data_IF_795483606815
#
_entry.id   IF_795483606815
#
_cell.length_a   1.000
_cell.length_b   1.000
_cell.length_c   1.000
_cell.angle_alpha   90.00
_cell.angle_beta   90.00
_cell.angle_gamma   90.00
#
_symmetry.space_group_name_H-M   'P 1'
#
loop_
_entity.id
_entity.type
_entity.pdbx_description
1 polymer ?
#
# COMPACT_ATOMS: atom_id res chain seq x y z
N UNK A 1 29.99 56.40 -14.16
CA UNK A 1 29.06 54.70 -13.38
C UNK A 1 30.18 54.12 -12.42
N UNK A 2 30.20 54.44 -11.27
CA UNK A 2 31.11 53.97 -9.99
C UNK A 2 30.73 52.50 -10.46
N UNK A 3 31.69 51.71 -10.36
CA UNK A 3 31.75 50.20 -10.15
C UNK A 3 31.94 49.59 -8.82
N UNK A 4 32.61 50.91 -8.16
CA UNK A 4 32.81 50.62 -6.65
C UNK A 4 31.97 50.40 -5.55
N UNK A 5 31.06 51.16 -5.15
CA UNK A 5 30.10 51.63 -4.53
C UNK A 5 29.01 50.31 -4.86
N UNK A 6 29.43 49.12 -6.06
CA UNK A 6 28.02 47.95 -6.09
C UNK A 6 29.12 46.56 -5.53
N UNK A 7 30.26 46.33 -5.10
CA UNK A 7 30.82 45.52 -4.40
C UNK A 7 30.96 45.90 -2.67
N UNK A 8 30.85 47.08 -2.19
CA UNK A 8 30.35 46.91 -1.05
C UNK A 8 29.13 46.96 -0.42
N UNK A 9 28.16 47.18 -0.94
CA UNK A 9 26.78 46.59 -0.86
C UNK A 9 26.86 45.36 -0.82
N UNK A 10 27.17 44.44 -1.80
CA UNK A 10 26.89 43.23 -1.97
C UNK A 10 27.60 42.42 -0.47
N UNK A 11 28.64 43.02 -0.21
CA UNK A 11 30.27 41.74 0.81
C UNK A 11 28.94 42.45 2.30
N UNK A 12 28.56 43.77 2.32
CA UNK A 12 27.89 44.33 3.70
C UNK A 12 26.27 43.06 3.63
N UNK A 13 25.60 42.79 3.03
CA UNK A 13 24.51 41.80 2.98
C UNK A 13 24.74 40.59 3.20
N UNK A 14 26.15 39.85 2.65
CA UNK A 14 26.10 38.36 2.94
C UNK A 14 26.68 38.48 4.72
N UNK A 15 27.75 39.31 5.04
CA UNK A 15 28.24 39.06 6.17
C UNK A 15 26.45 39.61 6.81
N UNK A 16 25.87 40.11 6.85
CA UNK A 16 24.94 40.45 8.03
C UNK A 16 24.26 39.36 7.84
N UNK A 17 23.79 38.47 6.75
CA UNK A 17 23.08 37.44 6.77
C UNK A 17 23.74 36.70 7.32
N UNK A 18 24.95 36.36 6.89
CA UNK A 18 25.97 35.01 7.47
C UNK A 18 26.03 35.40 9.76
N UNK A 19 26.53 36.36 9.75
CA UNK A 19 25.92 36.94 11.16
C UNK A 19 24.39 37.11 12.12
N UNK A 20 23.48 37.19 11.08
CA UNK A 20 21.91 36.44 11.63
C UNK A 20 22.09 34.78 12.00
N UNK A 21 22.30 34.13 10.59
CA UNK A 21 22.72 32.75 10.90
C UNK A 21 23.29 32.35 12.01
N UNK A 22 24.27 32.61 12.34
CA UNK A 22 24.86 32.53 13.48
C UNK A 22 24.65 32.54 14.71
N UNK A 23 24.00 33.68 15.12
CA UNK A 23 22.99 33.47 16.20
C UNK A 23 21.75 32.86 16.45
N UNK A 24 21.76 32.79 15.22
CA UNK A 24 20.58 31.65 15.31
C UNK A 24 20.71 30.79 15.84
N UNK A 25 21.91 29.87 14.97
CA UNK A 25 22.47 28.85 15.25
C UNK A 25 23.13 28.50 16.59
N UNK A 26 23.46 29.63 17.05
CA UNK A 26 23.85 29.64 18.51
C UNK A 26 23.18 29.54 19.84
N UNK A 27 22.07 30.13 19.69
CA UNK A 27 20.48 30.11 20.20
C UNK A 27 20.34 28.84 20.20
N UNK A 28 19.87 28.07 19.37
CA UNK A 28 19.14 26.48 18.89
C UNK A 28 20.41 25.45 19.40
N UNK A 29 21.21 25.63 19.24
CA UNK A 29 22.49 24.82 19.98
C UNK A 29 22.78 24.90 21.54
N UNK A 30 22.41 25.93 22.40
CA UNK A 30 22.22 25.99 23.69
C UNK A 30 20.61 25.79 24.03
N UNK A 31 19.53 25.25 23.22
CA UNK A 31 18.64 24.73 23.42
C UNK A 31 18.78 22.84 23.40
N UNK A 32 20.00 22.37 22.99
CA UNK A 32 19.72 21.15 22.60
C UNK A 32 20.18 20.49 23.82
N UNK A 33 19.35 20.06 24.92
CA UNK A 33 19.70 19.55 26.11
C UNK A 33 20.74 18.01 25.70
N UNK A 34 22.26 18.15 26.16
CA UNK A 34 22.76 16.59 25.93
C UNK A 34 22.35 15.78 26.98
N UNK A 35 21.51 15.42 26.26
CA UNK A 35 20.74 14.36 27.54
C UNK A 35 20.89 13.27 26.14
N UNK A 36 21.84 12.68 26.09
CA UNK A 36 22.27 11.04 25.93
C UNK A 36 21.22 10.23 26.51
N UNK A 37 20.13 10.40 26.29
CA UNK A 37 18.82 9.52 26.82
C UNK A 37 19.49 8.02 26.86
N UNK A 38 19.15 7.30 27.82
CA UNK A 38 19.86 5.84 28.38
C UNK A 38 19.10 5.27 27.08
N UNK A 39 19.89 4.40 26.45
CA UNK A 39 19.86 3.55 25.31
C UNK A 39 17.87 3.02 25.80
N UNK A 40 17.14 3.46 25.25
CA UNK A 40 15.53 3.34 25.16
C UNK A 40 15.85 1.76 25.35
N UNK A 41 15.97 0.75 26.81
CA UNK A 41 15.57 -0.41 26.90
C UNK A 41 14.36 -0.62 26.56
N UNK A 42 14.23 -0.74 25.33
CA UNK A 42 12.61 -1.59 25.13
C UNK A 42 11.92 -2.16 26.33
N UNK A 43 10.84 -2.00 26.79
CA UNK A 43 10.77 -3.09 27.75
C UNK A 43 10.53 -4.34 26.94
N UNK A 44 10.75 -5.78 27.76
CA UNK A 44 10.94 -7.11 27.31
C UNK A 44 9.39 -7.08 26.71
N UNK A 45 8.89 -7.82 25.78
CA UNK A 45 7.68 -7.93 25.03
C UNK A 45 6.59 -8.73 26.96
N UNK A 46 5.57 -8.18 26.90
CA UNK A 46 4.79 -9.07 28.01
C UNK A 46 4.85 -10.56 27.47
N UNK A 47 4.61 -11.58 28.08
CA UNK A 47 4.28 -12.95 27.84
C UNK A 47 3.11 -13.18 26.97
N UNK A 48 2.22 -12.49 26.75
CA UNK A 48 1.08 -12.30 25.75
C UNK A 48 1.81 -12.21 24.39
N UNK A 49 3.09 -11.30 24.21
CA UNK A 49 2.93 -11.27 22.84
C UNK A 49 4.04 -12.55 22.80
N UNK A 50 4.74 -13.64 23.19
CA UNK A 50 4.91 -14.73 22.74
C UNK A 50 3.85 -15.41 22.81
N UNK A 51 2.59 -15.51 22.37
CA UNK A 51 1.77 -16.21 22.21
C UNK A 51 2.07 -16.78 20.48
N UNK A 52 2.10 -18.35 20.28
CA UNK A 52 2.75 -18.67 19.69
C UNK A 52 1.68 -18.64 18.57
N UNK A 53 2.38 -17.54 16.99
CA UNK A 53 2.07 -17.89 16.35
C UNK A 53 2.07 -18.67 15.30
N UNK A 54 1.68 -19.94 14.98
CA UNK A 54 1.80 -21.24 13.94
C UNK A 54 2.79 -21.05 12.68
N UNK A 55 4.41 -20.74 13.03
CA UNK A 55 4.61 -20.15 12.70
C UNK A 55 4.77 -20.79 10.59
N UNK A 56 4.04 -21.68 10.18
CA UNK A 56 4.00 -22.18 9.41
C UNK A 56 2.51 -21.76 8.08
N UNK A 57 1.91 -21.17 9.34
CA UNK A 57 0.71 -20.57 8.11
C UNK A 57 1.49 -19.40 8.32
N UNK A 58 1.84 -18.57 9.15
CA UNK A 58 2.68 -17.39 8.56
C UNK A 58 3.23 -17.01 7.51
N UNK A 59 3.76 -18.28 7.20
CA UNK A 59 4.93 -18.20 6.23
C UNK A 59 4.78 -17.71 4.79
N UNK A 60 3.54 -18.84 4.41
CA UNK A 60 3.00 -18.91 3.06
C UNK A 60 2.57 -17.91 2.73
N UNK A 61 1.32 -16.79 3.82
CA UNK A 61 0.81 -15.73 3.77
C UNK A 61 1.30 -14.81 3.09
N UNK A 62 3.12 -14.57 4.00
CA UNK A 62 3.62 -13.51 4.45
C UNK A 62 4.48 -13.48 2.56
N UNK A 63 4.99 -14.67 2.29
CA UNK A 63 5.10 -14.91 1.42
C UNK A 63 4.68 -14.52 0.05
N UNK A 64 3.01 -14.58 -0.22
CA UNK A 64 1.94 -14.07 -0.91
C UNK A 64 2.33 -12.75 -0.60
N UNK A 65 2.43 -12.05 0.37
CA UNK A 65 2.21 -10.66 0.86
C UNK A 65 3.37 -9.83 -0.45
N UNK A 66 4.61 -10.75 0.24
CA UNK A 66 5.73 -9.89 -0.10
C UNK A 66 5.87 -10.33 -1.72
N UNK A 67 4.90 -11.01 -2.29
CA UNK A 67 5.08 -11.02 -3.60
C UNK A 67 3.96 -9.96 -4.58
N UNK A 68 3.10 -10.32 -3.90
CA UNK A 68 1.42 -9.66 -4.93
C UNK A 68 1.43 -7.99 -3.89
N UNK A 69 1.72 -7.87 -3.13
CA UNK A 69 1.33 -6.50 -2.21
C UNK A 69 2.67 -5.48 -2.03
N UNK A 70 3.74 -5.96 -1.91
CA UNK A 70 5.06 -5.27 -1.83
C UNK A 70 5.08 -3.77 -2.30
N UNK A 71 4.65 -4.15 -3.97
CA UNK A 71 4.92 -2.87 -5.02
C UNK A 71 3.79 -2.35 -5.37
N UNK A 72 3.96 -0.86 -5.53
CA UNK A 72 2.37 -0.61 -5.90
C UNK A 72 2.19 -1.07 -7.60
N UNK A 73 3.04 -1.17 -8.31
CA UNK A 73 2.87 -1.91 -9.78
C UNK A 73 2.71 -3.10 -9.73
N UNK A 74 2.75 -4.17 -9.11
CA UNK A 74 2.77 -5.53 -9.13
C UNK A 74 1.71 -5.48 -8.48
N UNK A 75 1.09 -5.18 -7.03
CA UNK A 75 -0.39 -4.78 -6.71
C UNK A 75 -1.41 -4.45 -7.59
N UNK A 76 -1.38 -3.33 -8.42
CA UNK A 76 -2.04 -2.67 -9.12
C UNK A 76 -2.12 -4.03 -10.32
N UNK A 77 -1.25 -4.29 -11.33
CA UNK A 77 -1.05 -5.51 -12.10
C UNK A 77 -2.38 -6.49 -11.89
N UNK A 78 -1.38 -7.32 -10.40
CA UNK A 78 -2.11 -8.17 -9.94
C UNK A 78 -3.94 -8.25 -9.76
N UNK A 79 -4.26 -7.39 -9.18
CA UNK A 79 -5.64 -7.05 -8.80
C UNK A 79 -6.42 -6.28 -10.62
N UNK A 80 -5.72 -5.85 -11.81
CA UNK A 80 -6.51 -5.89 -12.87
C UNK A 80 -6.52 -7.55 -13.04
N UNK A 81 -5.58 -8.23 -13.54
CA UNK A 81 -5.02 -9.56 -13.79
C UNK A 81 -6.27 -10.53 -13.18
N UNK A 82 -6.45 -10.38 -11.62
CA UNK A 82 -7.14 -11.08 -10.75
C UNK A 82 -8.75 -10.63 -11.21
N UNK A 83 -9.10 -9.32 -11.62
CA UNK A 83 -10.21 -9.13 -11.92
C UNK A 83 -11.20 -9.84 -13.05
N UNK A 84 -9.66 -9.84 -14.14
CA UNK A 84 -10.30 -10.57 -15.47
C UNK A 84 -10.41 -11.91 -15.00
N UNK A 85 -9.73 -12.47 -14.92
CA UNK A 85 -9.91 -13.78 -14.28
C UNK A 85 -10.69 -14.46 -13.35
N UNK A 86 -10.85 -13.55 -12.33
CA UNK A 86 -11.86 -13.69 -11.51
C UNK A 86 -13.45 -13.73 -12.34
N UNK A 87 -13.82 -12.44 -13.12
CA UNK A 87 -14.85 -12.29 -13.70
C UNK A 87 -15.62 -13.65 -14.37
N UNK A 88 -14.31 -14.29 -15.37
CA UNK A 88 -14.90 -15.56 -16.05
C UNK A 88 -15.23 -16.77 -15.15
N UNK A 89 -14.35 -16.40 -14.29
CA UNK A 89 -14.85 -17.97 -13.15
C UNK A 89 -15.95 -17.83 -12.11
N UNK A 90 -16.23 -16.41 -11.99
CA UNK A 90 -17.34 -16.43 -11.37
C UNK A 90 -18.00 -16.68 -12.05
N UNK A 91 -18.68 -15.46 -13.25
CA UNK A 91 -19.71 -16.16 -14.51
C UNK A 91 -19.94 -17.94 -14.82
N UNK A 92 -18.77 -18.50 -15.42
CA UNK A 92 -19.06 -19.87 -14.94
C UNK A 92 -19.51 -20.89 -14.21
N UNK A 93 -19.12 -20.42 -13.30
CA UNK A 93 -19.09 -21.19 -11.49
C UNK A 93 -20.67 -21.07 -11.26
N UNK A 94 -21.27 -19.65 -11.54
CA UNK A 94 -22.78 -19.36 -11.43
C UNK A 94 -23.96 -19.94 -12.07
N UNK A 95 -23.23 -20.18 -13.35
CA UNK A 95 -24.12 -20.23 -14.45
C UNK A 95 -23.92 -21.73 -14.09
N UNK A 96 -23.13 -22.46 -14.29
CA UNK A 96 -23.16 -24.02 -13.98
C UNK A 96 -24.16 -24.53 -12.49
N UNK A 97 -23.84 -23.60 -11.49
CA UNK A 97 -24.46 -23.87 -10.27
C UNK A 97 -26.09 -23.49 -10.52
N UNK A 98 -26.23 -22.70 -11.39
CA UNK A 98 -27.68 -22.58 -12.15
C UNK A 98 -28.07 -23.46 -12.61
N UNK A 99 -27.59 -23.55 -13.80
CA UNK A 99 -27.96 -24.66 -14.70
C UNK A 99 -28.19 -26.25 -13.34
N UNK A 100 -27.55 -26.65 -12.76
CA UNK A 100 -27.45 -27.36 -11.97
C UNK A 100 -29.01 -27.91 -11.17
N UNK A 101 -29.02 -26.42 -10.44
CA UNK A 101 -30.20 -26.25 -9.72
C UNK A 101 -31.87 -26.02 -10.41
N UNK A 102 -31.76 -26.07 -11.86
CA UNK A 102 -32.82 -25.76 -12.82
C UNK A 102 -32.84 -26.56 -13.76
N UNK A 103 -32.38 -27.62 -13.30
CA UNK A 103 -32.43 -28.78 -14.47
C UNK A 103 -33.86 -29.50 -14.63
N UNK A 104 -34.65 -29.60 -15.41
CA UNK A 104 -35.82 -29.60 -16.16
C UNK A 104 -36.95 -28.40 -16.07
N UNK A 105 -36.38 -27.48 -15.76
CA UNK A 105 -37.08 -26.39 -16.43
C UNK A 105 -36.23 -25.74 -17.12
N UNK A 106 -35.17 -25.57 -17.69
CA UNK A 106 -34.53 -24.78 -18.75
C UNK A 106 -35.66 -25.06 -20.09
N UNK A 107 -35.56 -23.95 -20.77
CA UNK A 107 -35.64 -24.42 -22.25
C UNK A 107 -35.41 -25.35 -22.92
N UNK A 108 -33.96 -25.94 -23.12
CA UNK A 108 -33.64 -26.54 -23.52
C UNK A 108 -33.66 -28.15 -22.99
N UNK A 109 -34.86 -28.25 -21.56
CA UNK A 109 -35.19 -29.49 -21.01
C UNK A 109 -36.35 -30.12 -21.21
N UNK A 110 -37.21 -28.78 -22.00
CA UNK A 110 -38.62 -28.88 -22.17
C UNK A 110 -38.40 -30.03 -23.82
N UNK A 111 -39.32 -30.80 -23.79
CA UNK A 111 -39.09 -31.56 -24.98
C UNK A 111 -40.60 -31.20 -25.47
N UNK A 112 -41.38 -30.47 -25.45
CA UNK A 112 -42.78 -30.26 -25.87
C UNK A 112 -42.48 -28.96 -27.00
N UNK A 113 -41.84 -28.34 -26.52
CA UNK A 113 -41.51 -26.27 -27.07
C UNK A 113 -41.20 -26.58 -28.67
N UNK A 114 -41.19 -27.89 -29.62
CA UNK A 114 -40.93 -27.77 -30.79
C UNK A 114 -42.53 -28.73 -31.46
N UNK A 115 -43.42 -29.31 -30.52
CA UNK A 115 -44.28 -30.09 -31.11
C UNK A 115 -45.43 -29.18 -31.28
N UNK A 116 -45.47 -28.23 -32.45
CA UNK A 116 -46.34 -27.25 -33.01
C UNK A 116 -47.50 -28.05 -32.74
N UNK A 117 -48.68 -28.38 -32.54
CA UNK A 117 -49.92 -28.64 -32.97
C UNK A 117 -49.96 -28.96 -34.69
N UNK A 118 -50.14 -29.91 -34.88
CA UNK A 118 -50.69 -29.89 -36.02
C UNK A 118 -51.90 -29.70 -36.25
N UNK A 119 -52.61 -28.79 -36.83
CA UNK A 119 -53.72 -28.21 -36.82
C UNK A 119 -54.47 -28.72 -38.18
#
# INVERSE_FOLDING_TARGET
MDRTARRARLTWGVDASRKREDATRRTISRFAPNESLPPHQTPPPPPHAAAETDPTAMGLWDALYRVVMRRNAVYVTFVVAGAFAGERAVDYGVHKVWEMNNIGKRYEDISVLGQRPAE
#
